data_IF_582240976266
#
_entry.id   IF_582240976266
#
_cell.length_a   1.000
_cell.length_b   1.000
_cell.length_c   1.000
_cell.angle_alpha   90.00
_cell.angle_beta   90.00
_cell.angle_gamma   90.00
#
_symmetry.space_group_name_H-M   'P 1'
#
loop_
_entity.id
_entity.type
_entity.pdbx_description
1 polymer ?
#
# COMPACT_ATOMS: atom_id res chain seq x y z
N UNK A 1 -16.08 -1.45 -39.95
CA UNK A 1 -16.43 0.03 -39.19
C UNK A 1 -17.28 -0.31 -38.19
N UNK A 2 -16.90 -0.21 -36.92
CA UNK A 2 -17.69 -0.52 -35.65
C UNK A 2 -18.00 0.72 -34.83
N UNK A 3 -19.11 1.56 -35.32
CA UNK A 3 -19.73 2.68 -34.12
C UNK A 3 -19.47 2.58 -33.17
N UNK A 4 -19.43 3.63 -32.33
CA UNK A 4 -20.09 4.79 -31.14
C UNK A 4 -20.80 3.61 -30.13
N UNK A 5 -19.81 4.40 -28.98
CA UNK A 5 -20.52 4.62 -27.88
C UNK A 5 -21.23 3.22 -26.90
N UNK A 6 -20.94 3.33 -25.90
CA UNK A 6 -21.43 2.73 -24.48
C UNK A 6 -20.12 3.57 -23.76
N UNK A 7 -20.78 4.92 -23.71
CA UNK A 7 -20.49 5.88 -22.20
C UNK A 7 -21.79 5.89 -21.70
N UNK A 8 -21.58 5.37 -20.37
CA UNK A 8 -22.65 5.60 -19.22
C UNK A 8 -22.83 4.05 -18.47
N UNK A 9 -22.02 3.21 -18.15
CA UNK A 9 -22.33 2.32 -16.94
C UNK A 9 -21.89 3.00 -15.99
N UNK A 10 -22.54 4.14 -15.80
CA UNK A 10 -22.50 4.90 -13.98
C UNK A 10 -23.04 3.60 -13.32
N UNK A 11 -22.89 3.80 -12.27
CA UNK A 11 -23.04 2.77 -10.73
C UNK A 11 -24.72 3.13 -10.35
N UNK A 12 -25.05 2.82 -10.78
CA UNK A 12 -27.04 3.34 -9.68
C UNK A 12 -27.59 2.26 -10.96
N UNK A 13 -28.59 1.51 -9.93
CA UNK A 13 -29.87 0.59 -10.43
C UNK A 13 -29.58 -0.31 -10.73
N UNK A 14 -28.94 -0.97 -9.42
CA UNK A 14 -29.88 -2.31 -9.39
C UNK A 14 -30.98 -2.40 -8.93
N UNK A 15 -32.04 -2.05 -10.31
CA UNK A 15 -33.30 -2.24 -10.52
C UNK A 15 -33.68 -3.40 -10.67
N UNK A 16 -33.85 -4.58 -10.07
CA UNK A 16 -34.80 -5.77 -9.81
C UNK A 16 -36.32 -5.47 -11.33
N UNK A 17 -36.01 -6.28 -11.94
CA UNK A 17 -37.20 -6.65 -13.25
C UNK A 17 -38.52 -6.51 -13.00
N UNK A 18 -39.19 -5.50 -13.27
CA UNK A 18 -40.49 -5.94 -13.11
C UNK A 18 -41.11 -7.63 -13.25
N UNK A 19 -41.90 -7.78 -12.75
CA UNK A 19 -42.57 -9.08 -12.39
C UNK A 19 -43.50 -9.10 -14.37
N UNK A 20 -42.47 -10.00 -15.08
CA UNK A 20 -43.55 -10.16 -16.23
C UNK A 20 -44.59 -11.20 -15.70
N UNK A 21 -46.10 -10.48 -16.39
CA UNK A 21 -47.26 -11.54 -16.31
C UNK A 21 -47.01 -12.38 -17.59
N UNK A 22 -46.64 -13.29 -18.35
CA UNK A 22 -47.03 -14.38 -19.06
C UNK A 22 -47.78 -14.86 -19.50
N UNK A 23 -48.81 -14.76 -20.63
CA UNK A 23 -50.18 -15.49 -20.69
C UNK A 23 -49.35 -17.05 -21.23
N UNK A 24 -50.26 -17.65 -21.48
CA UNK A 24 -49.84 -19.36 -21.29
C UNK A 24 -50.34 -19.95 -22.46
N UNK A 25 -49.94 -20.49 -23.86
CA UNK A 25 -50.32 -21.23 -25.16
C UNK A 25 -50.07 -22.61 -24.19
N UNK A 26 -51.18 -23.13 -24.56
CA UNK A 26 -51.22 -24.92 -24.64
C UNK A 26 -50.00 -25.99 -24.19
N UNK A 27 -49.91 -26.85 -23.49
CA UNK A 27 -49.72 -28.54 -23.08
C UNK A 27 -48.78 -28.92 -23.89
N UNK A 28 -47.87 -29.43 -23.16
CA UNK A 28 -47.62 -30.86 -22.80
C UNK A 28 -47.05 -30.60 -21.56
N UNK A 29 -46.74 -31.86 -20.65
CA UNK A 29 -46.25 -31.87 -19.50
C UNK A 29 -45.32 -32.58 -19.33
N UNK A 30 -43.90 -32.41 -19.05
CA UNK A 30 -43.00 -33.18 -18.16
C UNK A 30 -42.37 -32.55 -17.36
N UNK A 31 -42.63 -32.89 -16.16
CA UNK A 31 -42.13 -32.03 -14.74
C UNK A 31 -40.19 -31.91 -15.22
N UNK A 32 -39.78 -32.80 -15.91
CA UNK A 32 -38.18 -32.68 -16.21
C UNK A 32 -37.78 -32.11 -17.45
N UNK A 33 -38.64 -31.53 -18.45
CA UNK A 33 -38.29 -30.67 -19.14
C UNK A 33 -38.25 -28.75 -18.73
N UNK A 34 -39.40 -29.22 -18.26
CA UNK A 34 -39.68 -27.58 -17.27
C UNK A 34 -38.56 -27.56 -16.40
N UNK A 35 -38.02 -28.15 -16.12
CA UNK A 35 -36.86 -27.77 -15.24
C UNK A 35 -35.27 -27.46 -16.00
N UNK A 36 -35.00 -28.26 -17.18
CA UNK A 36 -34.55 -28.51 -18.33
C UNK A 36 -33.93 -26.91 -18.98
N UNK A 37 -35.25 -26.43 -19.22
CA UNK A 37 -35.12 -24.92 -19.33
C UNK A 37 -34.61 -24.26 -18.80
N UNK A 38 -35.16 -23.94 -17.41
CA UNK A 38 -34.83 -23.05 -16.20
C UNK A 38 -33.45 -23.17 -16.03
N UNK A 39 -32.90 -24.16 -16.28
CA UNK A 39 -31.61 -24.61 -15.51
C UNK A 39 -30.30 -24.15 -16.88
N UNK A 40 -30.95 -24.50 -18.14
CA UNK A 40 -30.41 -23.68 -19.83
C UNK A 40 -30.37 -22.27 -19.73
N UNK A 41 -31.75 -21.74 -19.45
CA UNK A 41 -31.87 -19.92 -19.48
C UNK A 41 -30.73 -19.55 -18.25
N UNK A 42 -30.76 -20.00 -16.97
CA UNK A 42 -29.81 -19.80 -15.95
C UNK A 42 -28.73 -19.38 -16.23
N UNK A 43 -27.84 -20.81 -16.89
CA UNK A 43 -26.74 -21.17 -17.14
C UNK A 43 -26.00 -20.22 -18.77
N UNK A 44 -27.09 -19.91 -19.05
CA UNK A 44 -27.07 -19.10 -20.18
C UNK A 44 -27.13 -17.43 -19.70
N UNK A 45 -27.87 -17.17 -19.13
CA UNK A 45 -27.48 -15.92 -18.10
C UNK A 45 -26.25 -15.66 -17.31
N UNK A 46 -25.58 -16.47 -16.61
CA UNK A 46 -24.22 -16.82 -15.95
C UNK A 46 -23.24 -17.00 -16.51
N UNK A 47 -23.69 -17.29 -18.12
CA UNK A 47 -22.49 -16.81 -18.61
C UNK A 47 -22.01 -15.40 -19.38
N UNK A 48 -23.40 -15.05 -19.58
CA UNK A 48 -23.09 -13.80 -19.83
C UNK A 48 -22.78 -12.64 -18.67
N UNK A 49 -23.42 -12.44 -17.71
CA UNK A 49 -22.67 -11.83 -16.81
C UNK A 49 -21.14 -12.18 -16.18
N UNK A 50 -20.93 -13.18 -16.13
CA UNK A 50 -19.17 -13.53 -16.11
C UNK A 50 -18.38 -13.18 -17.17
N UNK A 51 -18.86 -13.41 -18.57
CA UNK A 51 -18.27 -12.16 -19.40
C UNK A 51 -17.87 -10.73 -19.51
N UNK A 52 -19.04 -9.90 -19.00
CA UNK A 52 -19.61 -8.72 -18.51
C UNK A 52 -18.58 -8.35 -17.30
N UNK A 53 -18.27 -9.46 -16.44
CA UNK A 53 -17.47 -9.22 -15.45
C UNK A 53 -16.16 -8.73 -15.38
N UNK A 54 -15.77 -10.17 -16.86
CA UNK A 54 -14.47 -9.88 -16.84
C UNK A 54 -13.94 -9.16 -17.76
N UNK A 55 -14.84 -8.30 -18.50
CA UNK A 55 -14.77 -7.46 -19.63
C UNK A 55 -13.96 -5.74 -18.47
N UNK A 56 -15.04 -5.66 -17.79
CA UNK A 56 -15.51 -4.69 -16.67
C UNK A 56 -13.93 -4.94 -15.63
N UNK A 57 -13.49 -5.45 -15.44
CA UNK A 57 -11.75 -6.01 -14.37
C UNK A 57 -10.77 -5.54 -15.55
N UNK A 58 -10.74 -6.37 -16.87
CA UNK A 58 -9.72 -5.71 -17.58
C UNK A 58 -9.10 -4.19 -18.00
N UNK A 59 -10.98 -3.35 -17.65
CA UNK A 59 -10.66 -1.86 -18.16
C UNK A 59 -10.02 -1.48 -16.76
N UNK A 60 -10.64 -1.95 -15.74
CA UNK A 60 -9.74 -1.54 -14.50
C UNK A 60 -8.42 -1.77 -13.84
N UNK A 61 -8.06 -2.71 -14.75
CA UNK A 61 -6.57 -3.36 -14.45
C UNK A 61 -5.68 -2.52 -15.42
N UNK A 62 -6.36 -2.11 -16.62
CA UNK A 62 -5.03 -1.45 -17.32
C UNK A 62 -5.29 0.09 -17.07
N UNK A 63 -6.48 0.77 -16.28
CA UNK A 63 -6.66 2.03 -15.82
C UNK A 63 -5.86 1.82 -14.39
N UNK A 64 -5.62 0.54 -13.65
CA UNK A 64 -4.46 1.05 -12.93
C UNK A 64 -3.24 0.76 -13.05
N UNK A 65 -2.74 0.05 -14.06
CA UNK A 65 -1.41 -0.13 -14.64
C UNK A 65 -1.18 1.20 -15.45
N UNK A 66 -1.90 2.06 -16.08
CA UNK A 66 -1.56 3.51 -16.92
C UNK A 66 -1.11 4.26 -15.61
N UNK A 67 -1.93 4.20 -14.58
CA UNK A 67 -2.06 5.14 -13.33
C UNK A 67 -1.02 5.01 -12.28
N UNK A 68 -0.34 3.90 -12.31
CA UNK A 68 0.88 3.26 -11.69
C UNK A 68 2.06 3.68 -12.52
N UNK A 69 2.21 3.36 -13.62
CA UNK A 69 2.99 3.57 -14.56
C UNK A 69 3.66 5.42 -15.11
N UNK A 70 2.61 6.37 -14.94
CA UNK A 70 2.08 7.71 -14.78
C UNK A 70 2.99 8.54 -13.64
N UNK A 71 2.47 7.51 -12.35
CA UNK A 71 2.97 7.96 -11.42
C UNK A 71 4.46 7.77 -11.37
N UNK A 72 4.89 6.57 -11.47
CA UNK A 72 6.19 6.39 -11.96
C UNK A 72 6.91 7.43 -12.80
N UNK A 73 6.63 7.43 -13.82
CA UNK A 73 7.17 8.32 -14.85
C UNK A 73 7.06 10.09 -13.86
N UNK A 74 5.96 10.60 -13.24
CA UNK A 74 6.37 11.90 -12.87
C UNK A 74 6.80 11.59 -11.63
N UNK A 75 7.06 10.76 -10.85
CA UNK A 75 8.07 10.90 -10.19
C UNK A 75 9.45 10.47 -10.80
N UNK A 76 10.37 10.03 -11.42
CA UNK A 76 11.52 10.01 -12.27
C UNK A 76 11.87 11.25 -12.71
N UNK A 77 10.78 12.20 -13.18
CA UNK A 77 10.99 13.68 -13.87
C UNK A 77 11.54 14.15 -11.82
N UNK A 78 10.37 14.33 -11.30
CA UNK A 78 10.61 15.18 -9.84
C UNK A 78 12.26 14.85 -9.40
N UNK A 79 12.45 13.32 -9.66
CA UNK A 79 14.02 12.85 -8.73
C UNK A 79 15.26 13.41 -9.96
N UNK A 80 15.22 13.38 -11.14
CA UNK A 80 15.94 14.18 -12.56
C UNK A 80 16.07 15.77 -12.09
N UNK A 81 15.16 16.33 -11.86
CA UNK A 81 14.84 18.49 -11.44
C UNK A 81 15.84 18.47 -10.28
N UNK A 82 15.37 17.29 -9.60
CA UNK A 82 16.12 17.34 -8.46
C UNK A 82 18.06 17.59 -8.04
N UNK A 83 17.81 15.96 -8.35
CA UNK A 83 19.59 15.79 -9.02
C UNK A 83 19.80 16.56 -9.85
N UNK A 84 19.14 17.79 -10.69
CA UNK A 84 19.56 18.39 -11.62
C UNK A 84 20.23 19.58 -10.91
N UNK A 85 19.10 20.06 -9.99
CA UNK A 85 19.25 21.64 -9.02
C UNK A 85 20.82 21.22 -8.08
N UNK A 86 20.78 19.99 -8.11
CA UNK A 86 21.72 19.88 -6.75
C UNK A 86 23.11 19.65 -7.26
N UNK A 87 23.34 19.45 -9.13
CA UNK A 87 24.18 19.48 -9.72
C UNK A 87 24.56 21.02 -10.08
N UNK A 88 23.39 21.44 -10.46
CA UNK A 88 23.35 22.86 -10.98
C UNK A 88 24.10 23.62 -9.46
N UNK A 89 24.08 23.66 -8.28
CA UNK A 89 24.43 23.97 -7.04
C UNK A 89 26.05 23.89 -6.77
N UNK A 90 26.39 22.35 -7.43
CA UNK A 90 27.64 21.75 -7.59
C UNK A 90 28.36 22.65 -8.34
N UNK A 91 27.90 23.05 -9.74
CA UNK A 91 28.95 23.39 -10.48
C UNK A 91 28.89 25.11 -10.53
N UNK A 92 28.00 25.78 -10.11
CA UNK A 92 27.98 26.94 -9.75
C UNK A 92 29.03 27.34 -8.05
N UNK A 93 29.14 26.24 -8.01
CA UNK A 93 30.15 26.09 -6.58
C UNK A 93 30.17 26.77 -5.45
N UNK A 94 28.29 26.99 -5.21
CA UNK A 94 27.93 27.46 -4.03
C UNK A 94 27.56 26.16 -3.15
N UNK A 95 27.95 24.96 -3.31
CA UNK A 95 28.41 23.71 -2.83
C UNK A 95 29.92 23.22 -2.66
N UNK A 96 30.61 23.16 -1.79
CA UNK A 96 31.43 22.45 -1.74
C UNK A 96 31.25 20.80 -1.91
N UNK A 97 32.35 20.32 -2.27
CA UNK A 97 31.70 18.48 -2.25
C UNK A 97 31.69 17.91 -1.16
N UNK A 98 32.41 18.13 -0.04
CA UNK A 98 31.95 18.31 1.08
C UNK A 98 30.92 18.46 1.91
N UNK A 99 30.02 19.75 1.28
CA UNK A 99 28.66 19.78 1.94
C UNK A 99 27.67 19.26 0.96
N UNK A 100 27.86 18.70 -0.19
CA UNK A 100 26.89 18.20 -1.14
C UNK A 100 27.00 16.65 -0.50
N UNK A 101 27.89 15.78 -0.23
CA UNK A 101 27.99 14.53 0.81
C UNK A 101 27.30 15.03 2.37
N UNK A 102 27.27 16.07 3.07
CA UNK A 102 26.46 16.41 4.19
C UNK A 102 24.93 16.52 3.97
N UNK A 103 24.67 16.68 2.54
CA UNK A 103 23.36 16.98 2.32
C UNK A 103 22.71 16.07 1.91
N UNK A 104 23.35 14.88 1.34
CA UNK A 104 22.71 13.64 1.03
C UNK A 104 23.11 13.03 1.98
N UNK A 105 23.37 12.76 3.31
CA UNK A 105 23.45 11.86 4.51
C UNK A 105 22.11 12.78 4.98
N UNK A 106 21.88 14.38 5.11
CA UNK A 106 21.45 14.64 6.34
C UNK A 106 19.65 14.62 5.60
N UNK A 107 19.53 13.96 4.21
CA UNK A 107 18.45 14.39 3.64
C UNK A 107 17.93 11.91 3.04
N UNK A 108 18.58 11.48 4.17
CA UNK A 108 18.44 10.05 3.94
C UNK A 108 18.11 9.52 5.27
N UNK A 109 17.54 8.37 4.88
CA UNK A 109 16.82 7.67 5.74
C UNK A 109 16.32 8.35 7.08
N UNK A 110 16.25 8.51 8.31
CA UNK A 110 16.13 8.69 9.52
C UNK A 110 15.35 10.30 9.44
N UNK A 111 16.89 11.27 9.37
CA UNK A 111 16.88 12.31 9.26
C UNK A 111 15.30 12.83 8.22
N UNK A 112 15.62 12.32 7.06
CA UNK A 112 14.58 12.43 5.55
C UNK A 112 13.12 12.46 6.13
N UNK A 113 12.78 11.23 7.18
CA UNK A 113 11.43 11.03 7.50
C UNK A 113 10.99 12.22 8.91
N UNK A 114 11.85 12.16 9.18
CA UNK A 114 11.32 13.28 10.55
C UNK A 114 11.60 14.67 9.78
N UNK A 115 12.51 15.09 9.38
CA UNK A 115 12.03 16.38 8.49
C UNK A 115 10.54 16.59 7.71
N UNK A 116 11.00 15.57 6.59
CA UNK A 116 8.97 14.77 6.41
C UNK A 116 8.06 15.63 7.06
N UNK A 117 7.85 14.86 8.14
CA UNK A 117 6.99 14.94 9.54
C UNK A 117 6.88 16.26 10.25
N UNK A 118 8.38 17.17 10.36
CA UNK A 118 8.37 18.55 10.63
C UNK A 118 7.14 19.30 9.79
N UNK A 119 7.65 19.23 8.29
CA UNK A 119 7.22 19.84 7.20
C UNK A 119 5.47 19.80 7.63
N UNK A 120 5.06 17.97 7.82
CA UNK A 120 3.90 18.12 7.69
C UNK A 120 2.77 18.64 8.98
N UNK A 121 1.73 19.61 8.79
CA UNK A 121 1.09 20.09 9.90
C UNK A 121 0.57 18.27 10.73
N UNK A 122 0.50 19.28 11.71
CA UNK A 122 -0.24 17.89 12.79
C UNK A 122 -1.08 17.31 12.51
N UNK A 123 -0.75 15.66 12.08
CA UNK A 123 -2.07 14.94 11.98
C UNK A 123 -1.73 13.56 11.74
N UNK A 124 -0.44 13.10 11.21
CA UNK A 124 -0.15 11.96 10.28
C UNK A 124 -0.07 11.10 11.45
N UNK A 125 -0.96 10.49 11.83
CA UNK A 125 -1.17 8.87 13.23
C UNK A 125 -0.03 8.33 13.33
N UNK A 126 0.11 7.89 11.50
CA UNK A 126 1.75 6.67 11.50
C UNK A 126 2.98 7.08 11.12
N UNK A 127 3.40 6.11 12.01
CA UNK A 127 5.05 6.32 12.09
C UNK A 127 6.20 5.55 11.15
N UNK A 128 7.08 6.10 9.99
CA UNK A 128 7.56 5.04 9.32
C UNK A 128 8.27 4.14 10.00
N UNK A 129 8.72 2.45 9.62
CA UNK A 129 9.29 1.55 10.66
C UNK A 129 10.67 2.37 10.79
N UNK A 130 11.54 2.86 10.35
CA UNK A 130 12.79 3.35 10.47
C UNK A 130 13.07 4.14 11.12
N UNK A 131 11.51 5.37 11.27
CA UNK A 131 11.82 6.20 12.51
C UNK A 131 11.17 6.05 13.86
N UNK A 132 10.19 4.84 13.63
CA UNK A 132 9.79 4.26 14.88
C UNK A 132 10.89 2.99 15.61
N UNK A 133 11.81 2.35 14.76
CA UNK A 133 12.89 1.19 15.87
C UNK A 133 14.12 2.67 16.31
N UNK A 134 14.30 3.53 15.19
CA UNK A 134 14.98 5.01 15.74
C UNK A 134 14.85 5.08 17.21
N UNK A 135 13.14 5.75 17.05
CA UNK A 135 12.77 6.22 18.51
C UNK A 135 12.80 5.30 19.86
N UNK A 136 12.55 4.06 19.07
CA UNK A 136 12.22 2.73 20.39
C UNK A 136 13.85 2.50 20.76
N UNK A 137 14.63 2.73 19.79
CA UNK A 137 16.39 2.23 20.24
C UNK A 137 16.66 3.81 21.44
N UNK A 138 16.47 4.62 20.61
CA UNK A 138 16.85 5.59 21.77
C UNK A 138 16.29 5.93 22.47
N UNK A 139 15.02 5.88 22.66
CA UNK A 139 13.97 5.22 24.42
C UNK A 139 14.85 4.74 25.34
N UNK A 140 15.24 3.08 24.67
CA UNK A 140 15.76 1.92 25.49
C UNK A 140 17.30 2.35 26.07
N UNK A 141 18.43 3.66 24.96
CA UNK A 141 19.10 4.18 26.02
C UNK A 141 18.76 5.10 26.59
N UNK A 142 17.99 6.05 26.57
CA UNK A 142 17.81 7.28 27.59
C UNK A 142 16.30 7.54 27.05
N UNK A 143 15.72 8.24 28.17
CA UNK A 143 14.33 8.43 28.20
C UNK A 143 14.68 9.90 28.11
N UNK A 144 15.20 10.66 29.01
CA UNK A 144 15.94 11.92 28.76
C UNK A 144 16.21 12.49 27.08
N UNK A 145 16.73 11.47 26.28
CA UNK A 145 17.29 11.79 25.11
C UNK A 145 16.09 11.85 24.44
N UNK A 146 15.31 10.90 24.11
CA UNK A 146 14.03 10.81 23.18
C UNK A 146 12.75 11.98 23.79
N UNK A 147 13.13 12.69 25.10
CA UNK A 147 12.15 13.47 24.80
C UNK A 147 12.70 14.74 24.69
N UNK A 148 14.34 15.31 24.80
CA UNK A 148 14.96 16.34 24.48
C UNK A 148 14.77 16.20 22.99
N UNK A 149 14.91 15.55 21.64
CA UNK A 149 14.97 15.66 20.26
C UNK A 149 13.36 15.59 19.87
N UNK A 150 12.62 15.17 20.73
CA UNK A 150 11.37 15.44 20.78
C UNK A 150 10.76 16.97 21.01
N UNK A 151 11.52 17.58 21.67
CA UNK A 151 11.19 18.81 22.31
C UNK A 151 12.01 19.99 21.00
N UNK A 152 13.38 19.19 20.57
CA UNK A 152 13.99 20.10 19.33
C UNK A 152 13.57 20.08 18.40
N UNK A 153 12.63 18.83 17.89
CA UNK A 153 12.28 18.84 17.07
C UNK A 153 10.51 18.68 16.84
N UNK A 154 10.13 19.40 17.38
CA UNK A 154 8.46 20.20 17.72
C UNK A 154 7.55 18.76 17.78
N UNK A 155 7.61 17.96 18.34
CA UNK A 155 7.16 17.08 18.55
C UNK A 155 6.76 16.09 16.86
N UNK A 156 8.08 15.72 16.61
CA UNK A 156 8.16 14.89 15.50
C UNK A 156 8.63 13.55 15.51
N UNK A 157 8.78 13.29 16.97
CA UNK A 157 8.87 11.87 17.51
C UNK A 157 8.06 11.40 18.34
N UNK A 158 7.64 10.39 18.70
CA UNK A 158 6.74 9.32 19.51
C UNK A 158 6.45 9.93 20.57
N UNK A 159 5.60 10.09 21.37
CA UNK A 159 5.74 10.38 22.92
C UNK A 159 5.68 9.29 24.15
N UNK A 160 6.67 8.74 24.62
CA UNK A 160 6.83 7.59 25.64
C UNK A 160 5.56 6.97 25.80
N UNK A 161 4.26 7.31 25.94
CA UNK A 161 3.22 6.59 25.83
C UNK A 161 2.97 5.38 24.40
N UNK A 162 3.01 6.61 23.29
CA UNK A 162 3.34 6.11 22.35
C UNK A 162 4.33 4.35 22.00
N UNK A 163 5.14 4.60 22.61
CA UNK A 163 6.50 4.06 22.49
C UNK A 163 6.24 2.84 23.55
N UNK A 164 5.27 2.91 24.69
CA UNK A 164 4.89 1.85 25.32
C UNK A 164 4.18 0.85 24.59
N UNK A 165 2.92 1.46 24.20
CA UNK A 165 2.12 1.01 23.05
C UNK A 165 2.87 0.25 21.84
N UNK A 166 3.97 -0.19 21.40
CA UNK A 166 4.44 -0.43 20.72
C UNK A 166 5.05 -1.63 21.09
N UNK A 167 5.85 -1.37 22.51
CA UNK A 167 6.48 -2.71 23.07
C UNK A 167 5.41 -3.42 23.76
N UNK A 168 4.43 -3.41 23.68
CA UNK A 168 3.55 -3.77 23.74
C UNK A 168 2.93 -5.02 23.03
N UNK A 169 3.10 -4.90 21.66
CA UNK A 169 2.98 -5.32 20.72
C UNK A 169 4.06 -6.55 20.25
N UNK A 170 5.17 -6.25 21.28
CA UNK A 170 5.93 -7.26 20.90
C UNK A 170 5.60 -8.37 21.51
N UNK A 171 5.52 -9.51 21.45
CA UNK A 171 5.19 -10.90 22.15
C UNK A 171 5.96 -11.08 23.07
N UNK A 172 5.88 -10.73 24.37
CA UNK A 172 6.91 -10.32 25.41
C UNK A 172 6.21 -11.70 26.41
N UNK A 173 6.02 -12.58 25.73
CA UNK A 173 5.40 -13.81 27.00
C UNK A 173 6.38 -14.18 27.68
N UNK A 174 6.39 -13.57 29.08
CA UNK A 174 7.36 -14.11 30.18
C UNK A 174 7.38 -15.62 30.04
N UNK A 175 8.67 -16.33 29.42
CA UNK A 175 9.24 -17.63 29.31
C UNK A 175 9.87 -17.83 27.90
N UNK A 176 9.24 -17.17 27.56
CA UNK A 176 9.56 -18.09 25.66
C UNK A 176 10.03 -17.08 24.49
N UNK A 177 10.70 -16.27 24.42
CA UNK A 177 11.04 -15.80 23.02
C UNK A 177 11.09 -16.53 21.81
N UNK A 178 9.87 -16.60 21.45
CA UNK A 178 9.97 -17.88 20.44
C UNK A 178 10.38 -17.26 18.99
N UNK A 179 10.14 -16.40 18.80
CA UNK A 179 10.20 -15.40 17.54
C UNK A 179 11.86 -15.38 17.62
N UNK A 180 12.60 -15.07 18.60
CA UNK A 180 14.08 -15.08 18.99
C UNK A 180 14.80 -16.28 18.56
N UNK A 181 14.42 -17.57 19.30
CA UNK A 181 14.75 -18.87 19.29
C UNK A 181 14.92 -18.97 17.85
N UNK A 182 13.77 -18.62 17.15
CA UNK A 182 13.33 -19.53 15.50
C UNK A 182 14.07 -18.19 14.18
N UNK A 183 14.46 -17.68 15.39
CA UNK A 183 15.42 -16.57 14.39
C UNK A 183 16.75 -17.07 14.29
N UNK A 184 17.32 -17.33 15.66
CA UNK A 184 18.70 -18.20 15.88
C UNK A 184 18.75 -19.32 15.17
N UNK A 185 17.81 -20.72 15.42
CA UNK A 185 17.52 -20.98 14.65
C UNK A 185 17.67 -21.34 13.40
N UNK A 186 17.01 -20.32 12.55
CA UNK A 186 17.25 -19.65 10.97
C UNK A 186 18.30 -19.57 10.61
N UNK A 187 19.33 -18.97 11.76
CA UNK A 187 20.56 -18.35 11.46
C UNK A 187 21.85 -19.62 11.63
N UNK A 188 21.31 -20.64 12.13
CA UNK A 188 22.30 -21.57 13.00
C UNK A 188 22.04 -22.63 11.64
N UNK A 189 20.91 -22.53 11.09
CA UNK A 189 20.30 -23.30 10.07
C UNK A 189 20.78 -22.98 8.45
N UNK A 190 21.69 -21.97 8.44
CA UNK A 190 22.06 -21.11 7.44
C UNK A 190 23.78 -21.17 7.53
N UNK A 191 24.07 -21.55 8.58
CA UNK A 191 25.35 -21.15 8.48
C UNK A 191 25.89 -22.60 8.27
N UNK A 192 25.14 -23.78 9.12
CA UNK A 192 25.09 -24.91 8.45
C UNK A 192 25.15 -25.58 7.14
N UNK A 193 24.31 -24.52 6.48
CA UNK A 193 24.36 -24.73 4.64
C UNK A 193 25.27 -23.98 3.76
N UNK A 194 26.17 -22.93 4.86
CA UNK A 194 27.57 -22.39 3.60
C UNK A 194 28.33 -22.88 4.12
N UNK A 195 28.52 -23.14 5.37
CA UNK A 195 30.11 -23.89 5.47
C UNK A 195 29.76 -25.65 6.06
N UNK A 196 30.62 -26.41 5.07
CA UNK A 196 31.06 -27.98 5.41
C UNK A 196 29.38 -28.22 5.42
#
# INVERSE_FOLDING_TARGET
MCGRGCNDCNTTLLRRPARVTLARPGAVNTLSDQGAWILFEQSSQDEKENRCTCRVRRIIQEKKIKNVQQQSRRLAIKVANLSEIVQDLKNKNYVSDSYAELLEQSFSGVPLQLMKRILQKKGQRSFHPSLKTFAITLQFYSTKANNFVRDTFGLGLPAVSTLRGWFRSVDGNVGSNASVMQSLENKVKKARKQGN
#
